data_IF_841883232783
#
_entry.id   IF_841883232783
#
_cell.length_a   1.000
_cell.length_b   1.000
_cell.length_c   1.000
_cell.angle_alpha   90.00
_cell.angle_beta   90.00
_cell.angle_gamma   90.00
#
_symmetry.space_group_name_H-M   'P 1'
#
loop_
_entity.id
_entity.type
_entity.pdbx_description
1 polymer ?
#
# COMPACT_ATOMS: atom_id res chain seq x y z
N UNK A 1 15.88 5.87 8.48
CA UNK A 1 14.49 5.87 8.11
C UNK A 1 14.25 4.96 6.50
N UNK A 2 13.38 4.03 6.54
CA UNK A 2 12.99 2.99 5.71
C UNK A 2 11.12 3.83 5.24
N UNK A 3 11.01 3.29 3.95
CA UNK A 3 9.38 3.77 3.93
C UNK A 3 9.39 2.30 3.57
N UNK A 4 8.32 1.42 4.23
CA UNK A 4 7.70 0.04 3.73
C UNK A 4 6.85 -0.04 2.87
N UNK A 5 6.53 -0.56 1.59
CA UNK A 5 5.35 0.06 1.08
C UNK A 5 4.73 -1.58 1.02
N UNK A 6 3.64 -2.00 1.97
CA UNK A 6 2.92 -2.97 1.87
C UNK A 6 1.88 -3.15 0.89
N UNK A 7 1.72 -4.39 0.00
CA UNK A 7 0.31 -4.56 -0.58
C UNK A 7 -0.45 -5.49 0.41
N UNK A 8 -1.81 -5.25 1.05
CA UNK A 8 -2.46 -5.87 2.01
C UNK A 8 -3.60 -7.31 1.34
N UNK A 9 -3.25 -8.51 1.79
CA UNK A 9 -3.98 -9.50 1.20
C UNK A 9 -4.82 -10.03 2.22
N UNK A 10 -5.71 -10.81 2.02
CA UNK A 10 -6.64 -11.98 2.91
C UNK A 10 -5.75 -12.86 3.92
N UNK A 11 -4.73 -13.34 3.82
CA UNK A 11 -3.68 -14.28 4.25
C UNK A 11 -3.40 -14.36 5.51
N UNK A 12 -3.85 -13.10 5.99
CA UNK A 12 -3.57 -12.74 7.64
C UNK A 12 -5.50 -13.53 8.06
N UNK A 13 -6.30 -12.80 7.48
CA UNK A 13 -7.37 -12.78 7.98
C UNK A 13 -8.03 -14.75 7.94
N UNK A 14 -7.23 -15.31 6.68
CA UNK A 14 -7.43 -16.90 6.63
C UNK A 14 -6.44 -17.51 7.64
N UNK A 15 -5.80 -17.04 8.18
CA UNK A 15 -4.80 -17.52 9.49
C UNK A 15 -5.71 -17.30 10.62
N UNK A 16 -6.35 -16.29 10.98
CA UNK A 16 -6.86 -15.83 12.45
C UNK A 16 -8.81 -16.80 12.30
N UNK A 17 -8.97 -17.07 11.28
CA UNK A 17 -9.81 -18.09 10.78
C UNK A 17 -9.80 -19.24 11.35
N UNK A 18 -8.66 -19.72 11.18
CA UNK A 18 -8.13 -21.06 11.59
C UNK A 18 -6.89 -20.74 12.21
N UNK A 19 -6.98 -20.24 13.38
CA UNK A 19 -5.41 -19.94 14.29
C UNK A 19 -4.50 -21.24 14.16
N UNK A 20 -4.98 -22.65 14.52
CA UNK A 20 -4.74 -23.48 14.55
C UNK A 20 -3.38 -24.00 13.17
N UNK A 21 -3.67 -23.25 12.22
CA UNK A 21 -2.94 -23.35 10.74
C UNK A 21 -1.60 -22.23 11.56
N UNK A 22 -1.18 -21.86 12.03
CA UNK A 22 -0.60 -20.82 12.30
C UNK A 22 0.59 -22.03 12.85
N UNK A 23 1.61 -21.82 12.04
CA UNK A 23 2.75 -22.21 13.05
C UNK A 23 3.53 -21.52 13.90
N UNK A 24 3.63 -22.46 15.05
CA UNK A 24 4.86 -22.09 16.31
C UNK A 24 3.78 -20.64 16.90
N UNK A 25 2.14 -20.50 16.59
CA UNK A 25 1.20 -19.88 17.57
C UNK A 25 1.35 -20.34 18.63
N UNK A 26 1.29 -19.88 19.93
CA UNK A 26 1.18 -20.00 21.34
C UNK A 26 -0.53 -20.57 21.29
N UNK A 27 -0.94 -21.61 22.23
CA UNK A 27 -1.95 -22.63 22.50
C UNK A 27 -3.13 -21.13 23.24
N UNK A 28 -2.89 -20.98 23.79
CA UNK A 28 -3.32 -19.83 24.65
C UNK A 28 -3.83 -18.76 23.78
N UNK A 29 -3.18 -18.09 22.82
CA UNK A 29 -3.32 -17.19 22.00
C UNK A 29 -4.23 -17.44 20.64
N UNK A 30 -3.98 -19.19 20.42
CA UNK A 30 -5.00 -19.44 19.71
C UNK A 30 -5.94 -19.51 19.85
N UNK A 31 -6.50 -19.84 21.19
CA UNK A 31 -7.95 -19.89 21.78
C UNK A 31 -8.50 -18.40 22.01
N UNK A 32 -7.54 -17.54 22.21
CA UNK A 32 -7.89 -16.00 22.80
C UNK A 32 -8.19 -15.44 20.94
N UNK A 33 -7.87 -15.67 19.91
CA UNK A 33 -8.33 -15.50 18.55
C UNK A 33 -9.33 -15.73 17.71
N UNK A 34 -9.86 -17.61 18.38
CA UNK A 34 -10.72 -18.28 18.21
C UNK A 34 -12.16 -17.49 19.24
N UNK A 35 -11.85 -17.68 20.63
CA UNK A 35 -12.78 -16.69 21.42
C UNK A 35 -13.47 -15.43 20.88
N UNK A 36 -12.17 -14.46 20.80
CA UNK A 36 -12.86 -13.05 20.46
C UNK A 36 -12.93 -12.58 18.69
N UNK A 37 -12.85 -13.51 17.84
CA UNK A 37 -13.36 -13.26 16.41
C UNK A 37 -12.65 -12.33 15.94
N UNK A 38 -10.94 -11.60 15.62
CA UNK A 38 -11.21 -10.58 15.15
C UNK A 38 -10.98 -10.23 14.06
N UNK A 39 -11.53 -10.86 13.15
CA UNK A 39 -11.92 -11.48 11.78
C UNK A 39 -13.27 -10.50 11.59
N UNK A 40 -14.16 -10.25 12.67
CA UNK A 40 -15.27 -9.54 12.63
C UNK A 40 -15.59 -7.98 13.18
N UNK A 41 -13.91 -7.28 13.26
CA UNK A 41 -13.87 -6.06 14.39
C UNK A 41 -14.63 -5.40 13.65
N UNK A 42 -14.97 -5.14 11.86
CA UNK A 42 -15.50 -3.90 11.60
C UNK A 42 -16.89 -4.77 10.84
N UNK A 43 -16.93 -6.12 10.61
CA UNK A 43 -18.37 -6.90 9.96
C UNK A 43 -19.12 -6.83 10.65
N UNK A 44 -19.37 -6.72 12.12
CA UNK A 44 -20.27 -6.78 12.85
C UNK A 44 -21.16 -5.53 13.10
N UNK A 45 -20.34 -4.38 12.89
CA UNK A 45 -21.14 -2.99 12.68
C UNK A 45 -21.05 -2.58 11.28
N UNK A 46 -20.09 -2.98 10.29
CA UNK A 46 -20.43 -2.47 8.95
C UNK A 46 -21.16 -3.34 8.18
N UNK A 47 -21.40 -4.65 8.06
CA UNK A 47 -21.42 -5.62 7.77
C UNK A 47 -21.17 -5.78 6.21
N UNK A 48 -21.19 -5.34 4.98
CA UNK A 48 -20.72 -5.57 3.93
C UNK A 48 -20.35 -4.05 3.25
N UNK A 49 -20.53 -2.69 3.77
CA UNK A 49 -20.50 -1.25 3.21
C UNK A 49 -19.09 -1.19 3.89
N UNK A 50 -18.35 -0.31 2.64
CA UNK A 50 -17.25 -0.21 2.94
C UNK A 50 -17.35 0.70 3.16
N UNK A 51 -18.10 2.13 3.16
CA UNK A 51 -17.98 3.46 3.84
C UNK A 51 -18.33 3.28 4.99
N UNK A 52 -18.91 2.30 5.94
CA UNK A 52 -19.55 2.11 6.90
C UNK A 52 -17.83 1.55 7.71
N UNK A 53 -17.76 0.72 7.28
CA UNK A 53 -15.73 0.10 7.84
C UNK A 53 -14.94 1.11 7.97
N UNK A 54 -15.01 1.83 7.02
CA UNK A 54 -13.56 2.71 6.80
C UNK A 54 -14.50 3.75 8.06
N UNK A 55 -15.56 4.47 8.49
CA UNK A 55 -15.79 4.91 9.24
C UNK A 55 -15.42 4.40 10.61
N UNK A 56 -15.93 3.00 11.13
CA UNK A 56 -15.57 2.10 12.19
C UNK A 56 -14.23 2.14 11.97
N UNK A 57 -13.46 1.79 11.58
CA UNK A 57 -11.91 1.93 11.53
C UNK A 57 -11.40 3.07 11.90
N UNK A 58 -11.66 4.46 11.47
CA UNK A 58 -11.40 5.54 11.93
C UNK A 58 -12.21 5.64 13.35
N UNK A 59 -13.05 5.13 13.78
CA UNK A 59 -13.36 5.32 15.12
C UNK A 59 -12.53 4.07 15.92
N UNK A 60 -11.86 3.19 15.75
CA UNK A 60 -11.23 2.11 16.79
C UNK A 60 -9.77 2.91 16.97
N UNK A 61 -9.26 3.93 16.20
CA UNK A 61 -7.93 4.68 15.79
C UNK A 61 -8.08 6.01 16.32
N UNK A 62 -9.39 6.64 16.75
CA UNK A 62 -9.34 7.68 17.63
C UNK A 62 -9.61 7.55 18.85
N UNK A 63 -8.52 7.95 19.85
CA UNK A 63 -8.43 7.61 21.07
C UNK A 63 -10.01 8.56 21.87
N UNK A 64 -10.22 7.82 23.00
CA UNK A 64 -11.47 8.51 23.57
C UNK A 64 -12.77 7.71 23.31
N UNK A 65 -12.86 7.00 21.65
CA UNK A 65 -14.23 6.48 21.39
C UNK A 65 -14.27 5.03 22.20
N UNK A 66 -15.68 4.91 22.44
CA UNK A 66 -15.95 3.30 22.71
C UNK A 66 -15.56 2.00 22.01
N UNK A 67 -15.33 2.46 20.69
CA UNK A 67 -14.45 1.52 19.39
C UNK A 67 -12.71 1.39 19.52
N UNK A 68 -11.91 2.40 20.02
CA UNK A 68 -10.81 2.34 20.69
C UNK A 68 -10.80 1.75 21.71
N UNK A 69 -11.70 1.92 22.88
CA UNK A 69 -11.49 0.80 23.88
C UNK A 69 -11.87 -0.23 23.78
N UNK A 70 -12.83 -0.81 23.11
CA UNK A 70 -13.10 -2.18 22.18
C UNK A 70 -11.79 -3.01 21.80
N UNK A 71 -11.18 -2.14 20.99
CA UNK A 71 -10.30 -2.56 19.92
C UNK A 71 -9.10 -2.77 21.10
N UNK A 72 -8.75 -1.45 22.13
CA UNK A 72 -7.62 -2.29 23.08
C UNK A 72 -7.52 -3.61 23.97
N UNK A 73 -8.70 -3.51 24.10
CA UNK A 73 -8.93 -4.89 25.17
C UNK A 73 -9.19 -5.97 24.00
N UNK A 74 -9.31 -5.85 22.69
CA UNK A 74 -9.05 -6.72 21.95
C UNK A 74 -7.78 -7.49 21.86
N UNK A 75 -6.97 -6.42 21.55
CA UNK A 75 -5.48 -6.22 21.11
C UNK A 75 -4.91 -6.28 22.30
N UNK A 76 -5.12 -5.99 23.47
CA UNK A 76 -4.62 -7.15 24.78
C UNK A 76 -4.75 -8.55 25.04
N UNK A 77 -6.19 -9.31 24.54
CA UNK A 77 -6.16 -10.30 24.67
C UNK A 77 -5.36 -11.32 23.43
N UNK A 78 -5.45 -10.85 22.42
CA UNK A 78 -4.77 -11.31 21.20
C UNK A 78 -3.54 -10.81 20.88
N UNK A 79 -3.12 -10.75 21.49
CA UNK A 79 -1.47 -9.89 21.22
C UNK A 79 -1.35 -10.25 20.18
N UNK A 80 -1.19 -9.21 19.24
CA UNK A 80 -1.09 -9.48 18.09
C UNK A 80 0.85 -9.21 17.74
N UNK A 81 1.22 -8.37 18.74
CA UNK A 81 3.05 -8.48 19.20
C UNK A 81 3.29 -9.99 18.72
N UNK A 82 3.00 -10.89 19.39
CA UNK A 82 3.36 -12.21 19.41
C UNK A 82 2.84 -13.25 18.35
N UNK A 83 2.19 -12.68 17.04
CA UNK A 83 1.94 -13.40 16.22
C UNK A 83 3.07 -13.74 15.45
N UNK A 84 3.60 -15.26 14.98
CA UNK A 84 4.54 -15.50 13.86
C UNK A 84 4.42 -14.62 12.79
N UNK A 85 6.08 -14.28 12.20
CA UNK A 85 5.55 -13.45 11.08
C UNK A 85 5.03 -14.35 9.49
N UNK A 86 5.10 -15.48 9.93
CA UNK A 86 4.50 -16.58 9.11
C UNK A 86 2.83 -17.08 8.86
N UNK A 87 2.03 -15.59 9.85
CA UNK A 87 1.35 -15.53 10.04
C UNK A 87 0.00 -14.91 8.58
N UNK A 88 1.29 -14.14 8.17
CA UNK A 88 0.94 -13.63 6.70
C UNK A 88 1.77 -13.29 5.71
N UNK A 89 1.45 -13.16 4.58
CA UNK A 89 2.40 -12.80 3.37
C UNK A 89 3.73 -11.24 3.53
N UNK A 90 2.47 -10.50 4.37
CA UNK A 90 3.13 -9.18 4.61
C UNK A 90 4.04 -9.45 5.89
N UNK A 91 4.08 -9.97 6.90
CA UNK A 91 4.83 -9.82 8.01
C UNK A 91 5.73 -10.54 7.65
N UNK A 92 5.95 -11.96 6.69
CA UNK A 92 6.91 -12.97 6.20
C UNK A 92 8.01 -12.06 5.31
N UNK A 93 7.43 -11.06 4.81
CA UNK A 93 8.21 -10.62 3.53
C UNK A 93 8.68 -9.31 4.37
N UNK A 94 8.39 -8.52 5.05
CA UNK A 94 8.94 -7.33 5.91
C UNK A 94 10.28 -8.03 7.01
N UNK A 95 10.10 -9.21 7.18
CA UNK A 95 11.03 -9.93 8.13
C UNK A 95 12.13 -10.16 7.51
N UNK A 96 11.78 -11.26 6.36
CA UNK A 96 12.87 -11.60 4.99
C UNK A 96 13.66 -10.41 4.58
N UNK A 97 12.92 -9.80 3.84
CA UNK A 97 13.83 -8.48 3.34
C UNK A 97 15.05 -8.00 3.73
N UNK A 98 15.89 -7.60 3.01
CA UNK A 98 16.95 -6.79 3.48
C UNK A 98 16.65 -5.79 4.88
N UNK A 99 17.78 -6.08 5.85
CA UNK A 99 17.16 -5.05 6.96
C UNK A 99 15.56 -5.53 7.61
N UNK A 100 14.81 -5.98 7.03
CA UNK A 100 14.00 -6.67 8.06
C UNK A 100 13.73 -7.14 9.39
N UNK A 101 12.59 -6.65 10.14
CA UNK A 101 12.58 -6.42 11.41
C UNK A 101 11.21 -7.30 11.44
N UNK A 102 10.75 -8.26 12.64
CA UNK A 102 9.48 -8.34 12.88
C UNK A 102 8.65 -7.37 13.36
N UNK A 103 8.68 -6.22 14.12
CA UNK A 103 8.12 -4.99 13.88
C UNK A 103 9.14 -3.79 13.86
N UNK A 104 8.39 -2.85 13.20
CA UNK A 104 8.56 -1.68 12.64
C UNK A 104 9.39 -0.78 13.98
N UNK A 105 10.59 -0.35 13.29
CA UNK A 105 11.54 0.36 14.08
C UNK A 105 11.16 1.72 14.04
N UNK A 106 11.75 2.52 15.19
CA UNK A 106 11.06 3.83 15.89
C UNK A 106 11.60 5.06 14.66
N UNK A 107 12.07 4.52 13.87
CA UNK A 107 12.64 5.73 12.84
C UNK A 107 11.74 5.03 10.91
N UNK A 108 11.32 3.97 11.26
CA UNK A 108 10.91 3.69 9.74
C UNK A 108 9.19 3.97 9.80
N UNK A 109 8.92 3.94 8.96
CA UNK A 109 7.51 4.15 8.41
C UNK A 109 6.93 2.51 7.55
N UNK A 110 5.72 2.11 7.60
CA UNK A 110 5.24 1.04 7.05
C UNK A 110 4.22 1.35 6.87
N UNK A 111 3.81 1.80 5.03
CA UNK A 111 2.45 1.71 4.74
C UNK A 111 1.77 0.79 3.99
N UNK A 112 0.85 0.18 4.45
CA UNK A 112 0.22 -0.95 4.01
C UNK A 112 -1.77 -0.42 3.09
N UNK A 113 -0.96 -0.89 1.88
CA UNK A 113 -2.38 -0.32 1.11
C UNK A 113 -3.27 -1.21 1.02
N UNK A 114 -4.21 -0.77 1.84
CA UNK A 114 -5.93 -1.62 1.63
C UNK A 114 -6.16 -1.53 0.70
N UNK A 115 -7.37 -2.52 0.27
CA UNK A 115 -8.51 -2.49 -0.58
C UNK A 115 -9.98 -2.00 0.27
N UNK A 116 -10.64 -0.94 -0.42
CA UNK A 116 -12.04 -0.31 0.28
C UNK A 116 -12.87 -1.24 1.08
N UNK A 117 -12.90 -2.39 0.65
CA UNK A 117 -13.56 -3.80 0.82
C UNK A 117 -13.35 -3.93 2.87
N UNK A 118 -14.42 -4.35 3.32
CA UNK A 118 -14.30 -4.64 5.21
C UNK A 118 -13.16 -5.78 5.30
N UNK A 119 -13.44 -5.98 4.47
CA UNK A 119 -11.92 -7.99 4.73
C UNK A 119 -10.58 -6.69 4.15
N UNK A 120 -10.51 -6.23 3.63
CA UNK A 120 -9.16 -5.43 3.06
C UNK A 120 -8.57 -4.16 3.93
N UNK A 121 -10.24 -3.59 5.02
CA UNK A 121 -9.26 -2.99 5.97
C UNK A 121 -9.22 -3.45 6.90
N UNK A 122 -9.99 -4.72 7.81
CA UNK A 122 -9.44 -5.30 8.55
C UNK A 122 -8.50 -6.39 8.48
N UNK A 123 -7.65 -6.58 7.10
CA UNK A 123 -6.76 -7.43 7.51
C UNK A 123 -5.46 -6.62 7.50
N UNK A 124 -5.59 -4.93 6.55
CA UNK A 124 -4.30 -4.11 7.24
C UNK A 124 -4.53 -3.68 8.79
N UNK A 125 -5.51 -3.40 9.52
CA UNK A 125 -5.64 -2.96 10.82
C UNK A 125 -4.67 -3.93 11.59
N UNK A 126 -5.06 -5.42 11.18
CA UNK A 126 -4.17 -6.55 12.22
C UNK A 126 -2.97 -6.72 11.50
N UNK A 127 -2.69 -6.31 10.18
CA UNK A 127 -1.00 -6.52 10.15
C UNK A 127 -0.21 -5.54 10.63
N UNK A 128 -1.35 -4.18 10.41
CA UNK A 128 -0.31 -2.75 11.16
C UNK A 128 -0.12 -2.67 13.00
N UNK A 129 -1.32 -3.41 13.50
CA UNK A 129 -0.92 -3.68 14.99
C UNK A 129 -0.28 -4.71 14.92
N UNK A 130 0.31 -6.11 14.27
CA UNK A 130 1.06 -6.78 14.49
C UNK A 130 2.94 -6.26 14.24
N UNK A 131 2.45 -5.53 12.93
CA UNK A 131 4.10 -4.41 12.89
C UNK A 131 4.12 -3.33 13.97
N UNK A 132 3.30 -2.99 14.47
CA UNK A 132 3.82 -2.44 16.02
C UNK A 132 3.63 -2.51 17.35
N UNK A 133 3.58 -4.34 17.33
CA UNK A 133 3.62 -4.80 18.43
C UNK A 133 2.57 -4.63 19.36
N UNK A 134 1.06 -4.37 18.64
CA UNK A 134 -0.16 -3.91 19.39
C UNK A 134 -0.21 -2.25 20.17
N UNK A 135 0.92 -1.52 19.32
CA UNK A 135 0.79 -0.19 20.16
C UNK A 135 -0.45 0.33 19.09
N UNK A 136 -1.72 0.91 19.24
CA UNK A 136 -2.72 1.81 18.82
C UNK A 136 -2.35 2.79 18.24
N UNK A 137 -0.82 3.63 19.61
CA UNK A 137 -1.23 4.93 18.92
C UNK A 137 0.38 5.47 17.81
N UNK A 138 0.64 3.84 17.37
CA UNK A 138 1.26 3.85 16.36
C UNK A 138 0.80 3.53 15.12
N UNK A 139 -0.49 3.60 15.03
CA UNK A 139 -1.40 3.14 13.63
C UNK A 139 -1.84 4.41 13.51
N UNK A 140 -2.36 4.56 11.96
CA UNK A 140 -2.80 5.78 11.75
C UNK A 140 -3.57 5.42 10.26
N UNK A 141 -5.28 5.71 10.25
CA UNK A 141 -5.68 5.29 8.94
C UNK A 141 -5.65 7.23 8.13
N UNK A 142 -5.82 6.55 7.07
CA UNK A 142 -5.78 7.45 5.85
C UNK A 142 -7.40 7.29 4.79
N UNK A 143 -7.69 7.96 5.18
CA UNK A 143 -9.08 7.64 4.15
C UNK A 143 -8.75 7.82 2.48
N UNK A 144 -7.59 8.17 2.39
CA UNK A 144 -7.73 8.22 0.46
C UNK A 144 -6.15 8.36 0.24
N UNK A 145 -5.11 8.20 -0.76
CA UNK A 145 -3.97 8.03 -1.05
C UNK A 145 -3.62 9.81 -1.09
N UNK A 146 -4.25 10.89 -1.19
CA UNK A 146 -3.80 11.78 -1.23
C UNK A 146 -4.13 12.49 0.67
N UNK A 147 -4.40 12.38 1.60
CA UNK A 147 -4.14 12.28 2.84
C UNK A 147 -2.91 12.08 3.51
N UNK A 148 -2.26 13.30 3.96
CA UNK A 148 -1.12 13.74 4.59
C UNK A 148 -0.82 13.04 5.46
N UNK A 149 -0.19 12.20 6.41
CA UNK A 149 0.02 11.46 7.54
C UNK A 149 0.42 12.39 8.36
N UNK A 150 0.25 12.92 9.49
CA UNK A 150 0.09 13.75 10.54
C UNK A 150 1.99 13.83 11.23
N UNK A 151 2.65 12.82 11.43
CA UNK A 151 3.30 12.25 12.41
C UNK A 151 4.11 10.62 11.62
N UNK A 152 4.63 10.36 10.49
CA UNK A 152 5.00 8.93 9.59
C UNK A 152 5.85 8.31 10.48
N UNK A 153 6.69 8.93 11.18
CA UNK A 153 7.50 8.36 11.60
C UNK A 153 7.70 6.88 12.65
N UNK A 154 8.11 5.61 12.91
CA UNK A 154 7.77 4.92 13.69
C UNK A 154 6.37 4.08 13.50
N UNK A 155 5.84 4.55 12.70
CA UNK A 155 3.77 4.19 12.51
C UNK A 155 3.80 3.50 11.07
N UNK A 156 2.91 2.86 11.63
CA UNK A 156 1.95 1.98 10.07
C UNK A 156 0.97 2.69 9.91
N UNK A 157 0.95 3.46 8.45
CA UNK A 157 0.11 3.98 8.00
C UNK A 157 -1.10 2.74 6.97
N UNK A 158 -2.48 3.09 7.36
CA UNK A 158 -3.17 2.32 6.67
C UNK A 158 -3.73 2.91 5.82
N UNK A 159 -3.61 2.24 4.48
CA UNK A 159 -4.09 3.65 3.41
C UNK A 159 -5.06 3.09 2.51
N UNK A 160 -6.29 3.33 2.56
CA UNK A 160 -6.86 2.90 1.53
C UNK A 160 -7.24 3.27 0.28
N UNK A 161 -7.36 2.15 -0.44
CA UNK A 161 -6.86 3.01 -1.95
C UNK A 161 -8.58 2.07 -2.60
N UNK A 162 -9.37 3.13 -2.74
CA UNK A 162 -10.78 3.00 -3.57
C UNK A 162 -10.44 2.28 -5.28
N UNK A 163 -11.35 1.38 -5.17
CA UNK A 163 -11.74 0.69 -6.42
C UNK A 163 -10.20 -0.57 -6.51
N UNK A 164 -9.50 -0.57 -5.51
CA UNK A 164 -8.26 -1.33 -5.56
C UNK A 164 -8.73 -3.02 -6.13
N UNK A 165 -9.74 -3.38 -5.61
CA UNK A 165 -10.62 -4.60 -5.95
C UNK A 165 -11.59 -4.24 -6.92
N UNK A 166 -11.02 -3.89 -7.99
CA UNK A 166 -11.87 -3.34 -9.19
C UNK A 166 -12.99 -4.48 -9.38
N UNK A 167 -14.06 -4.05 -9.61
CA UNK A 167 -15.17 -4.95 -10.61
C UNK A 167 -14.92 -4.80 -11.92
N UNK A 168 -14.33 -3.30 -12.48
CA UNK A 168 -14.44 -2.81 -13.42
C UNK A 168 -13.04 -2.52 -13.76
N UNK A 169 -12.48 -1.48 -15.14
CA UNK A 169 -11.77 -1.25 -15.75
C UNK A 169 -11.10 0.29 -15.08
N UNK A 170 -12.06 1.00 -15.54
CA UNK A 170 -12.27 2.31 -14.84
C UNK A 170 -12.15 2.35 -12.88
N UNK A 171 -12.62 1.80 -12.68
CA UNK A 171 -11.83 1.64 -11.06
C UNK A 171 -10.82 1.54 -10.63
N UNK A 172 -10.17 0.48 -11.41
CA UNK A 172 -8.89 0.21 -11.18
C UNK A 172 -7.53 0.88 -11.92
N UNK A 173 -8.28 2.01 -12.91
CA UNK A 173 -7.48 2.84 -13.46
C UNK A 173 -7.28 4.01 -12.41
N UNK A 174 -8.59 4.11 -11.58
CA UNK A 174 -8.87 5.16 -10.75
C UNK A 174 -7.93 4.89 -9.32
N UNK A 175 -8.10 3.90 -9.30
CA UNK A 175 -7.12 3.11 -8.50
C UNK A 175 -5.76 3.29 -8.46
N UNK A 176 -5.35 3.14 -9.78
CA UNK A 176 -3.67 3.19 -9.96
C UNK A 176 -3.02 4.66 -10.12
N UNK A 177 -4.31 5.85 -10.86
CA UNK A 177 -3.95 7.13 -10.58
C UNK A 177 -4.10 7.26 -9.13
N UNK A 178 -4.23 6.89 -7.92
CA UNK A 178 -4.59 6.68 -6.64
C UNK A 178 -3.47 6.72 -6.35
N UNK A 179 -2.51 5.49 -6.25
CA UNK A 179 -1.56 4.96 -5.95
C UNK A 179 -0.22 5.96 -6.37
N UNK A 180 -0.49 6.48 -8.01
CA UNK A 180 0.24 7.47 -7.99
C UNK A 180 0.28 9.05 -7.16
N UNK A 181 -0.88 9.19 -6.61
CA UNK A 181 -1.20 10.30 -6.12
C UNK A 181 0.05 10.38 -4.79
N UNK A 182 -0.55 8.81 -4.18
CA UNK A 182 0.11 8.33 -2.91
C UNK A 182 1.63 8.11 -3.24
N UNK A 183 2.19 7.59 -3.78
CA UNK A 183 4.16 8.09 -4.16
C UNK A 183 3.61 9.91 -3.97
N UNK A 184 3.75 9.90 -4.52
CA UNK A 184 3.70 12.05 -4.45
C UNK A 184 3.85 12.44 -2.93
N UNK A 185 2.43 12.18 -2.25
CA UNK A 185 2.02 11.85 -1.15
C UNK A 185 3.53 11.55 -0.15
N UNK A 186 3.57 10.75 -0.50
CA UNK A 186 5.16 9.70 0.44
C UNK A 186 6.28 10.80 0.62
N UNK A 187 6.58 11.00 -1.48
CA UNK A 187 8.08 11.80 -1.77
C UNK A 187 7.60 13.53 -1.04
N UNK A 188 6.78 13.76 -1.07
CA UNK A 188 6.88 15.15 -0.65
C UNK A 188 6.49 15.60 0.62
N UNK A 189 5.58 14.41 1.53
CA UNK A 189 5.32 14.80 3.02
C UNK A 189 5.89 13.97 3.96
N UNK A 190 6.85 12.50 3.87
CA UNK A 190 7.21 11.62 4.47
C UNK A 190 8.48 11.50 4.04
N UNK A 191 9.05 11.35 2.57
CA UNK A 191 10.42 11.41 2.81
C UNK A 191 10.75 12.62 1.76
N UNK A 192 10.73 13.91 2.59
CA UNK A 192 10.74 15.30 1.47
C UNK A 192 11.92 15.49 1.68
N UNK A 193 13.21 14.74 2.27
CA UNK A 193 15.05 14.76 2.76
C UNK A 193 15.24 14.62 1.31
N UNK A 194 14.79 13.14 0.89
CA UNK A 194 15.40 12.59 -0.30
C UNK A 194 16.33 11.91 0.00
N UNK A 195 16.29 11.22 1.48
CA UNK A 195 17.60 10.54 2.05
C UNK A 195 17.16 9.33 2.30
N UNK A 196 15.89 8.85 1.80
CA UNK A 196 14.47 7.68 2.61
C UNK A 196 15.12 6.39 1.74
N UNK A 197 14.80 5.39 2.37
CA UNK A 197 15.09 4.39 1.06
C UNK A 197 13.30 3.88 1.51
N UNK A 198 13.19 3.22 0.17
CA UNK A 198 11.54 2.91 -0.51
C UNK A 198 11.85 1.47 -0.28
N UNK A 199 11.13 0.31 0.20
CA UNK A 199 11.33 -0.88 0.06
C UNK A 199 9.75 -1.24 -0.01
N UNK A 200 9.49 -1.76 -1.15
CA UNK A 200 8.29 -2.49 -1.74
C UNK A 200 8.33 -4.21 -1.36
N UNK A 201 7.10 -4.35 -1.02
CA UNK A 201 7.15 -5.91 -0.61
C UNK A 201 5.59 -6.14 -1.39
N UNK A 202 5.97 -7.23 -1.95
CA UNK A 202 5.29 -7.70 -3.17
C UNK A 202 4.90 -8.77 -3.48
N UNK A 203 4.86 -9.28 -1.98
CA UNK A 203 4.17 -11.14 -2.06
C UNK A 203 2.79 -11.44 -1.49
N UNK A 204 2.43 -10.42 -0.73
CA UNK A 204 1.20 -10.11 -0.37
C UNK A 204 -0.34 -9.71 -1.20
N UNK A 205 -1.43 -9.19 -0.92
CA UNK A 205 -2.28 -8.57 -1.66
C UNK A 205 -2.91 -8.58 -2.86
N UNK A 206 -2.88 -7.72 -3.62
CA UNK A 206 -4.06 -8.56 -4.43
C UNK A 206 -3.34 -8.35 -5.96
N UNK A 207 -3.30 -9.32 -6.52
CA UNK A 207 -2.10 -9.62 -7.60
C UNK A 207 -1.99 -9.05 -8.61
N UNK A 208 -3.31 -8.73 -9.06
CA UNK A 208 -3.50 -7.92 -10.66
C UNK A 208 -2.93 -6.18 -9.87
N UNK A 209 -2.76 -5.80 -9.06
CA UNK A 209 -2.13 -4.32 -8.77
C UNK A 209 -0.51 -4.74 -8.58
N UNK A 210 0.16 -5.94 -8.65
CA UNK A 210 1.76 -6.01 -8.43
C UNK A 210 2.70 -5.72 -9.69
N UNK A 211 1.85 -5.63 -11.14
CA UNK A 211 2.70 -4.82 -12.47
C UNK A 211 2.78 -3.45 -11.79
N UNK A 212 1.52 -2.64 -11.51
CA UNK A 212 1.63 -1.23 -11.40
C UNK A 212 2.20 -0.82 -9.84
N UNK A 213 2.31 -1.54 -8.70
CA UNK A 213 3.10 -1.65 -7.59
C UNK A 213 4.90 -1.56 -8.12
N UNK A 214 5.01 -2.10 -9.03
CA UNK A 214 6.68 -2.41 -10.19
C UNK A 214 6.43 -0.98 -10.59
N UNK A 215 5.86 -0.70 -11.32
CA UNK A 215 5.64 0.62 -12.16
C UNK A 215 5.77 1.66 -11.26
N UNK A 216 5.19 1.87 -10.17
CA UNK A 216 4.89 2.90 -9.49
C UNK A 216 6.44 2.98 -8.28
N UNK A 217 7.19 1.65 -8.00
CA UNK A 217 8.40 2.00 -7.67
C UNK A 217 9.59 1.85 -8.51
N UNK A 218 9.17 1.83 -10.37
CA UNK A 218 10.20 1.95 -11.31
C UNK A 218 10.06 3.52 -11.10
N UNK A 219 8.90 4.22 -11.21
CA UNK A 219 8.42 5.56 -11.45
C UNK A 219 9.22 6.61 -9.92
N UNK A 220 9.22 6.13 -8.88
CA UNK A 220 9.81 6.78 -7.57
C UNK A 220 11.57 6.41 -7.87
N UNK A 221 11.66 5.30 -8.59
CA UNK A 221 13.16 4.85 -8.60
C UNK A 221 14.10 6.36 -10.28
N UNK A 222 12.76 6.51 -10.36
CA UNK A 222 13.63 7.33 -11.83
C UNK A 222 13.44 9.01 -10.80
N UNK A 223 12.97 9.41 -10.12
CA UNK A 223 13.17 10.65 -9.37
C UNK A 223 14.30 10.98 -8.79
N UNK A 224 14.65 12.23 -9.19
CA UNK A 224 16.41 12.43 -8.37
C UNK A 224 16.24 12.15 -6.92
N UNK A 225 16.83 11.15 -6.36
CA UNK A 225 16.82 11.24 -5.10
C UNK A 225 18.46 10.41 -4.90
N UNK A 226 18.72 10.41 -3.32
CA UNK A 226 19.51 9.70 -2.94
C UNK A 226 19.32 8.55 -2.37
N UNK A 227 18.22 8.33 -1.34
CA UNK A 227 17.92 7.22 -0.87
C UNK A 227 17.17 6.25 -2.46
N UNK A 228 17.56 4.79 -2.02
CA UNK A 228 17.12 3.53 -2.75
C UNK A 228 15.83 3.25 -2.65
N UNK A 229 15.25 2.81 -3.99
CA UNK A 229 14.41 1.98 -4.03
C UNK A 229 14.32 0.76 -4.68
N UNK A 230 13.73 -0.61 -3.69
CA UNK A 230 13.90 -1.45 -3.98
C UNK A 230 12.45 -2.22 -3.94
N UNK A 231 12.07 -3.39 -4.32
CA UNK A 231 11.02 -4.36 -4.25
C UNK A 231 11.62 -5.84 -4.46
N UNK A 232 10.82 -6.50 -3.40
CA UNK A 232 10.41 -7.36 -2.97
C UNK A 232 9.76 -8.45 -3.15
N UNK A 233 9.86 -9.90 -3.12
CA UNK A 233 8.39 -11.10 -3.44
C UNK A 233 9.12 -12.10 -2.41
N UNK A 234 8.51 -12.95 -1.94
CA UNK A 234 8.78 -14.01 -1.68
C UNK A 234 8.66 -14.85 -2.53
N UNK A 235 9.10 -16.39 -2.75
CA UNK A 235 8.46 -17.54 -3.73
C UNK A 235 8.04 -18.67 -2.37
N UNK A 236 6.90 -18.90 -2.18
CA UNK A 236 5.93 -19.38 -1.27
C UNK A 236 6.68 -20.62 -1.25
N UNK A 237 7.82 -21.82 -2.02
CA UNK A 237 7.92 -22.73 -2.05
C UNK A 237 9.53 -22.69 -1.54
N UNK A 238 10.26 -21.47 -1.05
CA UNK A 238 11.57 -20.97 -0.66
C UNK A 238 11.37 -20.51 0.60
N UNK A 239 12.21 -21.37 1.79
CA UNK A 239 12.55 -21.05 3.04
C UNK A 239 13.59 -19.95 3.25
N UNK A 240 14.34 -19.31 2.24
CA UNK A 240 14.65 -18.38 1.72
C UNK A 240 14.84 -17.13 2.00
N UNK A 241 15.74 -15.94 1.53
CA UNK A 241 15.40 -14.83 1.72
C UNK A 241 14.07 -14.24 0.45
N UNK A 242 13.69 -12.89 0.61
CA UNK A 242 12.97 -12.38 -0.15
C UNK A 242 13.95 -11.98 -1.42
N UNK A 243 13.35 -12.62 -2.41
CA UNK A 243 13.48 -12.08 -3.65
C UNK A 243 13.55 -10.50 -4.38
N UNK A 244 14.61 -10.02 -4.65
CA UNK A 244 14.64 -8.59 -5.00
C UNK A 244 14.18 -8.58 -6.50
N UNK A 245 13.08 -7.95 -7.44
CA UNK A 245 12.51 -7.54 -8.30
C UNK A 245 13.69 -6.86 -8.86
N UNK A 246 13.51 -6.70 -10.17
CA UNK A 246 14.53 -6.10 -11.22
C UNK A 246 13.58 -4.88 -11.41
N UNK A 247 14.05 -3.73 -11.01
CA UNK A 247 13.63 -2.33 -11.23
C UNK A 247 14.12 -1.40 -12.35
N UNK A 248 13.70 -0.97 -12.72
CA UNK A 248 13.98 -0.13 -14.03
C UNK A 248 14.39 1.28 -13.56
N UNK A 249 15.00 1.87 -14.49
CA UNK A 249 14.80 3.58 -14.24
C UNK A 249 14.17 4.33 -15.61
N UNK A 250 12.92 5.17 -15.45
CA UNK A 250 12.66 5.48 -16.43
C UNK A 250 13.75 6.74 -17.09
N UNK A 251 13.63 7.51 -18.10
CA UNK A 251 14.26 8.67 -18.56
C UNK A 251 12.86 9.97 -18.32
N UNK A 252 13.02 10.50 -17.08
CA UNK A 252 12.16 11.40 -16.81
C UNK A 252 11.68 12.66 -18.08
N UNK A 253 12.95 12.52 -18.60
CA UNK A 253 12.52 14.69 -19.42
C UNK A 253 11.43 13.62 -20.78
N UNK A 254 12.09 12.18 -20.99
CA UNK A 254 11.20 11.96 -22.18
C UNK A 254 9.66 11.47 -21.48
N UNK A 255 9.61 10.98 -20.35
CA UNK A 255 8.34 10.75 -19.65
C UNK A 255 7.90 12.02 -19.38
N UNK A 256 8.29 13.25 -18.66
CA UNK A 256 7.04 14.64 -19.05
C UNK A 256 6.94 14.93 -20.05
N UNK A 257 8.00 15.10 -21.20
CA UNK A 257 7.31 15.45 -22.94
C UNK A 257 6.03 14.43 -23.49
N UNK A 258 6.21 12.77 -22.80
CA UNK A 258 5.64 12.26 -23.59
C UNK A 258 4.17 12.77 -22.34
N UNK A 259 3.66 12.47 -21.65
CA UNK A 259 2.68 12.78 -19.97
C UNK A 259 2.39 14.24 -20.11
N UNK A 260 2.60 15.79 -20.52
CA UNK A 260 2.57 17.01 -20.65
C UNK A 260 1.50 16.74 -21.37
N UNK A 261 1.37 16.58 -22.75
CA UNK A 261 0.30 17.00 -23.47
C UNK A 261 -1.29 16.07 -22.71
N UNK A 262 -1.57 15.71 -21.99
CA UNK A 262 -2.51 14.58 -21.07
C UNK A 262 -3.06 15.90 -20.47
N UNK A 263 -4.95 16.08 -20.27
CA UNK A 263 -5.31 17.00 -19.83
C UNK A 263 -6.11 16.02 -18.46
N UNK A 264 -6.94 16.89 -17.55
CA UNK A 264 -7.35 16.48 -16.09
C UNK A 264 -7.93 15.11 -16.91
N UNK A 265 -8.95 14.85 -17.93
CA UNK A 265 -9.44 13.91 -18.50
C UNK A 265 -8.76 12.91 -19.13
N UNK A 266 -7.34 12.80 -18.51
CA UNK A 266 -6.66 11.40 -19.24
C UNK A 266 -6.72 11.57 -20.97
N UNK A 267 -7.00 12.83 -21.66
CA UNK A 267 -7.06 12.04 -23.39
C UNK A 267 -5.88 13.48 -24.02
N UNK A 268 -5.70 13.49 -25.10
CA UNK A 268 -5.00 14.18 -25.84
C UNK A 268 -5.11 14.33 -27.56
N UNK A 269 -5.41 15.28 -27.89
CA UNK A 269 -5.51 15.19 -29.45
C UNK A 269 -4.31 15.56 -29.72
N UNK A 270 -3.24 15.77 -29.19
CA UNK A 270 -1.85 16.36 -29.48
C UNK A 270 -0.99 15.23 -29.61
N UNK A 271 0.10 14.36 -30.17
CA UNK A 271 0.66 14.05 -30.57
C UNK A 271 1.80 13.80 -29.95
N UNK A 272 2.29 12.67 -28.73
CA UNK A 272 3.26 12.82 -27.83
C UNK A 272 4.58 12.57 -28.92
N UNK A 273 5.73 12.55 -28.61
CA UNK A 273 6.75 12.48 -29.30
C UNK A 273 7.12 11.71 -30.12
N UNK A 274 8.06 11.55 -31.32
CA UNK A 274 7.66 10.71 -32.47
C UNK A 274 8.58 9.73 -32.05
N UNK A 275 9.30 9.13 -31.13
CA UNK A 275 9.87 8.10 -30.74
C UNK A 275 8.89 6.83 -29.75
N UNK A 276 7.64 7.14 -29.35
CA UNK A 276 6.46 6.28 -29.12
C UNK A 276 6.78 5.22 -28.28
N UNK A 277 7.64 5.55 -27.40
CA UNK A 277 8.46 4.89 -26.54
C UNK A 277 7.62 3.80 -25.32
N UNK A 278 6.60 4.77 -25.08
CA UNK A 278 5.34 4.89 -23.95
C UNK A 278 4.08 4.29 -24.59
N UNK A 279 4.26 4.44 -25.93
CA UNK A 279 2.84 3.96 -26.34
C UNK A 279 2.93 2.48 -25.66
N UNK A 280 1.61 2.20 -25.67
CA UNK A 280 1.34 0.57 -24.54
C UNK A 280 1.62 0.43 -23.18
N UNK A 281 2.31 1.63 -22.85
CA UNK A 281 2.53 1.34 -21.54
C UNK A 281 2.19 2.32 -20.74
N UNK A 282 2.29 3.88 -20.96
CA UNK A 282 1.74 5.40 -20.32
C UNK A 282 0.23 5.90 -21.23
N UNK A 283 0.40 5.42 -22.19
CA UNK A 283 -0.86 5.87 -22.97
C UNK A 283 -1.13 4.83 -24.23
N UNK A 284 -2.03 4.82 -25.09
CA UNK A 284 -2.35 4.70 -25.81
C UNK A 284 -3.19 5.34 -26.77
N UNK A 285 -3.40 4.86 -28.52
CA UNK A 285 -4.38 5.76 -29.30
C UNK A 285 -5.90 5.61 -28.97
N UNK A 286 -6.40 6.05 -28.88
CA UNK A 286 -7.96 6.06 -28.93
C UNK A 286 -8.75 5.40 -30.01
N UNK A 287 -9.73 4.47 -29.73
CA UNK A 287 -9.83 3.98 -30.88
C UNK A 287 -11.09 4.09 -32.36
N UNK A 288 -11.27 5.33 -31.76
CA UNK A 288 -11.62 6.05 -33.16
C UNK A 288 -10.22 6.69 -33.91
N UNK A 289 -9.11 6.74 -33.65
CA UNK A 289 -7.98 7.70 -34.00
C UNK A 289 -7.63 8.66 -34.00
N UNK A 290 -8.35 9.27 -33.39
CA UNK A 290 -8.49 10.83 -33.05
C UNK A 290 -7.64 11.78 -32.14
N UNK A 291 -7.11 10.82 -30.96
CA UNK A 291 -6.06 11.38 -30.19
C UNK A 291 -5.22 9.98 -29.66
N UNK A 292 -5.16 10.48 -28.30
CA UNK A 292 -4.44 9.39 -27.51
C UNK A 292 -5.06 9.06 -26.13
N UNK A 293 -5.49 8.06 -24.89
CA UNK A 293 -5.52 8.58 -23.63
C UNK A 293 -4.73 7.84 -22.67
N UNK A 294 -4.66 8.33 -21.55
CA UNK A 294 -3.58 7.62 -20.50
C UNK A 294 -4.17 5.83 -20.19
N UNK A 295 -3.42 5.31 -20.22
CA UNK A 295 -3.48 3.79 -19.43
C UNK A 295 -3.43 4.11 -17.98
N UNK A 296 -3.63 3.36 -17.25
CA UNK A 296 -3.90 3.43 -15.54
C UNK A 296 -2.37 3.36 -15.25
N UNK A 297 -1.31 2.53 -15.92
CA UNK A 297 -0.29 3.24 -15.59
C UNK A 297 0.28 4.83 -15.79
N UNK A 298 -0.23 5.23 -16.83
CA UNK A 298 0.22 6.56 -17.53
C UNK A 298 -0.59 7.34 -16.22
N UNK A 299 -1.62 7.26 -15.95
CA UNK A 299 -1.99 8.27 -15.04
C UNK A 299 -1.97 8.08 -13.80
N UNK A 300 -0.90 6.99 -13.09
CA UNK A 300 -0.48 6.68 -12.10
C UNK A 300 0.94 7.67 -12.37
N UNK A 301 1.90 7.50 -12.98
CA UNK A 301 2.83 8.28 -13.44
C UNK A 301 2.62 9.19 -13.28
N UNK A 302 1.94 9.88 -14.08
CA UNK A 302 1.50 11.63 -13.95
C UNK A 302 1.49 12.12 -12.68
N UNK A 303 0.32 11.25 -12.02
CA UNK A 303 0.12 11.57 -10.55
C UNK A 303 1.19 11.63 -9.84
N UNK A 304 1.96 10.54 -9.81
CA UNK A 304 3.25 10.59 -8.83
C UNK A 304 4.34 11.63 -9.64
N UNK A 305 4.61 12.10 -10.94
CA UNK A 305 5.66 13.06 -11.36
C UNK A 305 5.44 14.87 -11.46
N UNK A 306 3.75 14.40 -11.54
CA UNK A 306 3.17 15.96 -10.89
C UNK A 306 3.68 16.46 -12.97
N UNK A 307 3.00 17.78 -12.35
CA UNK A 307 2.98 18.59 -13.94
C UNK A 307 4.57 19.27 -14.03
N UNK A 308 5.07 19.10 -15.05
CA UNK A 308 6.23 20.15 -15.27
C UNK A 308 6.06 21.52 -14.48
N UNK A 309 5.55 22.03 -14.32
CA UNK A 309 4.95 23.47 -13.65
C UNK A 309 4.42 23.16 -12.30
N UNK A 310 4.75 22.07 -11.88
CA UNK A 310 4.63 21.77 -10.56
C UNK A 310 5.81 21.47 -9.93
N UNK A 311 6.90 22.32 -9.87
CA UNK A 311 8.23 21.80 -9.60
C UNK A 311 8.12 21.16 -8.13
N UNK A 312 8.46 20.31 -7.85
CA UNK A 312 8.85 18.87 -7.29
C UNK A 312 9.86 19.27 -5.54
N UNK A 313 10.81 20.73 -6.67
CA UNK A 313 11.33 20.87 -5.27
C UNK A 313 12.92 19.86 -4.75
N UNK A 314 13.18 18.91 -5.62
CA UNK A 314 13.50 17.39 -5.51
C UNK A 314 15.16 18.16 -5.90
#
# INVERSE_FOLDING_TARGET
MTLHLVSVGSTLLDALEAPSRMRDLDPDLADAIRDESPTRVLSDIAGTDSTAAAAELAACLSAGTDQHRHLTRLVHEIRPGRWPSVSSAELDTLTRAPGGRRHLAEDDVAVLLATDTVDGLTAALWNALALTGGDLDRVEYLDGPAAPPTAPRGRALIVRVPGLDSRTESDFTRAMEGLGTLGRTLVTKVAASGDENFLFHLSGGYKAAVPYLIGLAEGLRSLPRKGAVQAFMLHRDTQGDAIRLPLRRMNLKLLYKALGPFRDNGRTALRPPDDRVFEGYAYDSTADGTGFELTAFGAGLLALIGRPEEDLGL
#
